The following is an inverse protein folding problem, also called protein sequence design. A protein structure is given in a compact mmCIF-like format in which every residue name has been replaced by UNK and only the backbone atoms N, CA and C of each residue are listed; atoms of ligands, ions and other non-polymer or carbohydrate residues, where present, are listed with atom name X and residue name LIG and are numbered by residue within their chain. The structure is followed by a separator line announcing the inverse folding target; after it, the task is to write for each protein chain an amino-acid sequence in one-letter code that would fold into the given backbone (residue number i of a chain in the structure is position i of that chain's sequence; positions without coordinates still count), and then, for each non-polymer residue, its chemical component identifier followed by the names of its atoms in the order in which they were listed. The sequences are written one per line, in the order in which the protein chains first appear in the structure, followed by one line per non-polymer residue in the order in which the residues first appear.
data_IF_916358039879
#
_entry.id   IF_916358039879
#
_cell.length_a   1.000
_cell.length_b   1.000
_cell.length_c   1.000
_cell.angle_alpha   90.00
_cell.angle_beta   90.00
_cell.angle_gamma   90.00
#
_symmetry.space_group_name_H-M   'P 1'
#
loop_
_entity.id
_entity.type
_entity.pdbx_description
1 polymer ?
#
# COMPACT_ATOMS: atom_id res chain seq x y z
N UNK A 1 3.78 65.19 12.54
CA UNK A 1 2.42 64.50 11.83
C UNK A 1 3.34 63.00 11.52
N UNK A 2 3.60 61.73 12.05
CA UNK A 2 4.36 60.43 11.87
C UNK A 2 3.16 60.00 11.73
N UNK A 3 2.91 59.41 10.45
CA UNK A 3 2.42 58.08 9.98
C UNK A 3 2.83 56.67 10.60
N UNK A 4 1.98 56.24 11.41
CA UNK A 4 2.38 55.06 11.51
C UNK A 4 1.37 54.29 10.42
N UNK A 5 2.30 53.33 9.85
CA UNK A 5 1.64 52.39 8.63
C UNK A 5 1.80 51.03 9.45
N UNK A 6 0.63 50.87 10.04
CA UNK A 6 0.39 49.45 10.80
C UNK A 6 0.23 48.15 9.78
N UNK A 7 1.59 47.58 9.60
CA UNK A 7 1.47 46.26 8.71
C UNK A 7 0.89 45.26 9.21
N UNK A 8 -0.74 45.05 8.83
CA UNK A 8 -1.30 43.56 9.35
C UNK A 8 -0.74 42.72 8.57
N UNK A 9 0.05 41.51 9.29
CA UNK A 9 0.60 40.45 9.07
C UNK A 9 -0.71 39.80 9.01
N UNK A 10 -1.32 39.24 7.93
CA UNK A 10 -2.59 38.14 8.11
C UNK A 10 -1.35 37.10 8.16
N UNK A 11 -1.61 36.55 9.16
CA UNK A 11 -1.57 35.01 9.51
C UNK A 11 -2.51 34.41 8.84
N UNK A 12 -1.85 33.43 7.53
CA UNK A 12 -2.40 32.70 6.97
C UNK A 12 -2.37 31.04 8.36
N UNK A 13 -3.72 31.15 8.78
CA UNK A 13 -3.87 29.25 9.67
C UNK A 13 -3.63 28.82 8.35
N UNK A 14 -2.41 27.98 8.18
CA UNK A 14 -2.69 26.64 7.44
C UNK A 14 -3.57 25.75 8.57
N UNK A 15 -4.18 25.70 7.47
CA UNK A 15 -4.98 24.40 8.16
C UNK A 15 -4.47 23.54 8.17
N UNK A 16 -4.51 22.43 9.34
CA UNK A 16 -4.07 21.36 9.68
C UNK A 16 -4.60 20.05 8.42
N UNK A 17 -3.32 19.66 7.98
CA UNK A 17 -3.43 18.65 7.24
C UNK A 17 -4.66 17.29 7.57
N UNK A 18 -5.46 17.13 6.84
CA UNK A 18 -6.15 15.74 7.27
C UNK A 18 -5.72 14.64 7.38
N UNK A 19 -4.60 14.34 6.73
CA UNK A 19 -3.69 13.17 6.81
C UNK A 19 -2.49 13.14 7.95
N UNK A 20 -2.60 11.68 8.50
CA UNK A 20 -2.02 11.71 9.76
C UNK A 20 -0.36 11.63 8.95
N UNK A 21 -0.14 11.35 7.82
CA UNK A 21 1.12 10.80 7.08
C UNK A 21 0.94 10.89 6.00
N UNK A 22 2.56 11.46 5.18
CA UNK A 22 2.41 11.73 3.32
C UNK A 22 3.46 11.13 3.53
N UNK A 23 3.17 10.47 2.35
CA UNK A 23 4.25 9.57 1.82
C UNK A 23 5.00 10.45 0.44
N UNK A 24 6.13 10.56 -0.16
CA UNK A 24 6.89 11.03 -1.03
C UNK A 24 8.35 10.26 -1.55
N UNK A 25 8.06 9.52 -2.53
CA UNK A 25 9.16 9.16 -3.15
C UNK A 25 10.49 9.44 -3.08
N UNK A 26 10.43 11.16 -3.51
CA UNK A 26 11.19 12.24 -3.92
C UNK A 26 11.46 12.68 -2.44
N UNK A 27 11.02 12.23 -1.11
CA UNK A 27 11.60 12.40 -0.01
C UNK A 27 10.55 13.77 0.48
N UNK A 28 9.85 14.35 -0.03
CA UNK A 28 9.06 15.68 0.14
C UNK A 28 7.88 15.70 0.89
N UNK A 29 7.91 14.45 1.60
CA UNK A 29 6.86 13.50 2.74
C UNK A 29 7.01 13.07 3.97
N UNK A 30 6.70 12.85 4.58
CA UNK A 30 7.19 12.43 6.10
C UNK A 30 8.00 10.73 5.92
N UNK A 31 7.72 10.26 5.15
CA UNK A 31 8.24 9.29 4.57
C UNK A 31 8.04 8.66 3.30
N UNK A 32 9.40 7.86 3.11
CA UNK A 32 9.80 7.53 1.34
C UNK A 32 8.74 6.31 0.75
N UNK A 33 8.69 5.37 1.72
CA UNK A 33 7.62 4.36 1.35
C UNK A 33 6.36 4.17 2.18
N UNK A 34 5.48 3.54 1.23
CA UNK A 34 4.26 2.89 2.01
C UNK A 34 4.66 2.33 3.30
N UNK A 35 5.37 1.37 2.81
CA UNK A 35 5.30 0.41 4.05
C UNK A 35 5.48 0.91 5.39
N UNK A 36 7.08 2.53 5.42
CA UNK A 36 7.18 3.02 6.33
C UNK A 36 6.15 3.68 6.90
N UNK A 37 5.16 4.18 6.49
CA UNK A 37 4.00 5.00 6.73
C UNK A 37 3.34 4.12 7.64
N UNK A 38 2.59 3.05 7.10
CA UNK A 38 1.96 2.13 7.43
C UNK A 38 2.15 1.12 9.13
N UNK A 39 3.39 0.87 8.93
CA UNK A 39 4.55 0.58 10.20
C UNK A 39 4.19 1.80 10.79
N UNK A 40 4.57 2.84 10.89
CA UNK A 40 4.03 4.02 12.02
C UNK A 40 2.50 4.26 12.43
N UNK A 41 1.86 3.69 11.71
CA UNK A 41 0.36 3.48 12.45
C UNK A 41 0.24 3.26 13.47
N UNK A 42 -0.75 3.64 14.34
CA UNK A 42 -1.07 2.69 15.80
C UNK A 42 -1.40 1.88 15.88
N UNK A 43 -0.93 0.61 16.48
CA UNK A 43 -2.21 -0.66 16.83
C UNK A 43 -3.30 -0.44 16.74
N UNK A 44 -4.35 -1.46 16.75
CA UNK A 44 -5.77 -1.08 17.34
C UNK A 44 -6.68 0.01 16.99
N UNK A 45 -6.19 0.73 15.58
CA UNK A 45 -6.53 1.94 15.71
C UNK A 45 -8.50 1.59 15.51
N UNK A 46 -9.70 2.33 15.72
CA UNK A 46 -10.98 2.55 15.69
C UNK A 46 -11.51 3.69 14.88
N UNK A 47 -10.69 4.23 14.24
CA UNK A 47 -11.08 5.62 13.04
C UNK A 47 -10.12 5.64 12.29
N UNK A 48 -10.42 6.09 10.95
CA UNK A 48 -9.66 6.58 9.87
C UNK A 48 -8.36 6.92 10.26
N UNK A 49 -7.29 6.24 9.93
CA UNK A 49 -5.89 6.70 9.36
C UNK A 49 -5.29 6.93 8.49
N UNK A 50 -5.65 8.19 7.43
CA UNK A 50 -5.17 8.93 6.63
C UNK A 50 -4.00 8.92 5.90
N UNK A 51 -3.22 8.53 5.23
CA UNK A 51 -2.36 8.36 4.51
C UNK A 51 -2.25 8.35 3.37
N UNK A 52 -1.76 10.06 2.82
CA UNK A 52 -1.64 10.42 1.20
C UNK A 52 -0.41 9.77 0.90
N UNK A 53 -0.38 9.39 -0.40
CA UNK A 53 0.68 9.07 -0.81
C UNK A 53 0.86 10.10 -2.30
N UNK A 54 1.70 10.58 -2.64
CA UNK A 54 2.00 11.35 -3.75
C UNK A 54 2.06 11.40 -4.89
N UNK A 55 2.31 11.55 -6.08
CA UNK A 55 2.26 10.76 -7.45
C UNK A 55 3.99 10.57 -7.48
N UNK A 56 4.21 9.07 -7.41
CA UNK A 56 5.09 8.34 -7.61
C UNK A 56 5.62 7.09 -8.41
N UNK A 57 6.36 6.47 -8.26
CA UNK A 57 6.84 4.79 -8.64
C UNK A 57 7.32 3.95 -7.16
N UNK A 58 6.22 3.38 -6.59
CA UNK A 58 6.82 2.91 -4.86
C UNK A 58 7.11 1.27 -5.67
N UNK A 59 8.19 1.18 -5.82
CA UNK A 59 8.88 -0.39 -6.03
C UNK A 59 9.26 -0.86 -4.54
N UNK A 60 7.86 -1.20 -4.40
CA UNK A 60 7.67 -1.95 -2.88
C UNK A 60 6.28 -2.66 -2.70
N UNK A 61 6.58 -3.85 -1.48
CA UNK A 61 5.66 -4.79 -1.54
C UNK A 61 5.07 -3.95 0.24
N UNK A 62 3.89 -4.11 0.14
CA UNK A 62 2.92 -3.52 1.27
C UNK A 62 2.14 -4.19 1.71
N UNK A 63 2.30 -4.37 3.32
CA UNK A 63 1.55 -5.48 3.93
C UNK A 63 0.93 -4.35 4.85
N UNK A 64 -0.61 -4.67 5.18
CA UNK A 64 -1.56 -4.11 6.21
C UNK A 64 -1.93 -5.14 7.23
N UNK A 65 -1.01 -5.26 8.41
CA UNK A 65 -1.16 -6.25 9.17
C UNK A 65 -2.30 -6.32 9.85
N UNK A 66 -2.79 -7.18 10.26
CA UNK A 66 -4.42 -7.22 11.23
C UNK A 66 -4.41 -6.45 12.30
N UNK A 67 -3.38 -6.20 13.16
CA UNK A 67 -3.48 -5.45 14.03
C UNK A 67 -3.18 -3.70 13.81
N UNK A 68 -3.79 -3.48 12.34
CA UNK A 68 -3.84 -2.08 12.19
C UNK A 68 -5.00 -1.92 10.91
N UNK A 69 -6.31 -2.41 11.75
CA UNK A 69 -7.26 -1.36 11.00
C UNK A 69 -7.65 -0.07 10.71
N UNK A 70 -8.27 0.55 10.50
CA UNK A 70 -8.74 1.30 9.42
C UNK A 70 -7.39 2.15 8.79
N UNK A 71 -6.53 1.43 7.95
CA UNK A 71 -6.02 2.24 7.20
C UNK A 71 -6.37 2.69 6.14
N UNK A 72 -6.43 4.33 5.81
CA UNK A 72 -6.87 4.28 4.66
C UNK A 72 -5.86 4.95 3.67
N UNK A 73 -5.46 4.53 2.48
CA UNK A 73 -4.28 4.65 1.27
C UNK A 73 -4.79 5.34 0.40
N UNK A 74 -4.37 6.96 0.49
CA UNK A 74 -5.19 8.08 -0.45
C UNK A 74 -4.11 8.68 -1.65
N UNK A 75 -4.29 7.65 -2.74
CA UNK A 75 -3.40 8.67 -3.54
C UNK A 75 -3.79 9.69 -4.44
N UNK A 76 -2.90 10.44 -5.13
CA UNK A 76 -2.87 11.82 -5.49
C UNK A 76 -3.60 11.77 -6.91
N UNK A 77 -3.40 10.66 -7.59
CA UNK A 77 -3.86 10.21 -9.28
C UNK A 77 -3.54 9.00 -9.38
N UNK A 78 -4.66 8.10 -9.84
CA UNK A 78 -4.40 6.90 -9.79
C UNK A 78 -3.68 6.40 -10.92
N UNK A 79 -2.99 6.94 -11.94
CA UNK A 79 -2.11 7.12 -13.12
C UNK A 79 -1.08 7.22 -12.97
N UNK A 80 -0.73 8.17 -11.74
CA UNK A 80 0.66 8.17 -11.31
C UNK A 80 0.99 7.81 -9.85
N UNK A 81 0.14 7.39 -8.97
CA UNK A 81 0.73 6.69 -7.87
C UNK A 81 0.41 5.51 -8.22
N UNK A 82 1.69 4.75 -8.51
CA UNK A 82 1.98 3.36 -8.98
C UNK A 82 2.89 2.51 -7.47
N UNK A 83 1.96 1.62 -7.08
CA UNK A 83 2.65 0.52 -5.74
C UNK A 83 2.77 -0.71 -6.94
N UNK A 84 4.25 -1.05 -7.31
CA UNK A 84 4.20 -2.00 -7.94
C UNK A 84 5.78 -3.00 -7.25
N UNK A 85 5.44 -3.83 -8.06
CA UNK A 85 6.90 -5.16 -7.64
C UNK A 85 6.72 -6.31 -8.94
N UNK A 86 7.67 -6.65 -9.42
CA UNK A 86 8.27 -7.86 -10.06
C UNK A 86 8.06 -9.42 -8.82
N UNK A 87 6.63 -10.06 -8.69
CA UNK A 87 6.95 -11.03 -8.40
C UNK A 87 5.60 -12.29 -7.93
N UNK A 88 6.49 -13.64 -7.98
CA UNK A 88 5.54 -14.66 -8.09
C UNK A 88 4.89 -15.34 -7.14
N UNK A 89 3.81 -16.29 -6.53
CA UNK A 89 3.72 -16.88 -5.69
C UNK A 89 4.62 -18.28 -5.82
N UNK A 90 5.49 -18.50 -6.51
CA UNK A 90 6.54 -18.96 -6.61
C UNK A 90 7.82 -19.16 -6.25
N UNK A 91 8.11 -17.28 -6.40
CA UNK A 91 9.50 -16.99 -6.61
C UNK A 91 9.80 -17.37 -4.81
N UNK A 92 10.86 -18.04 -4.57
CA UNK A 92 11.78 -17.89 -3.58
C UNK A 92 12.43 -16.63 -3.80
N UNK A 93 12.13 -15.52 -2.77
CA UNK A 93 12.63 -13.94 -2.58
C UNK A 93 13.74 -14.41 -1.48
N UNK A 94 14.92 -15.22 -1.35
CA UNK A 94 16.07 -15.43 -1.06
C UNK A 94 16.86 -14.20 -0.84
N UNK A 95 16.95 -13.51 0.13
CA UNK A 95 17.66 -12.27 0.36
C UNK A 95 18.34 -11.48 -0.72
N UNK A 96 17.05 -10.91 -1.32
CA UNK A 96 17.11 -10.33 -2.63
C UNK A 96 17.01 -8.58 -2.02
N UNK A 97 17.67 -7.69 -1.98
CA UNK A 97 17.36 -6.62 -1.88
C UNK A 97 15.65 -6.21 -2.95
N UNK A 98 14.64 -5.74 -2.64
CA UNK A 98 13.76 -5.48 -3.98
C UNK A 98 13.38 -3.91 -3.36
N UNK A 99 13.81 -2.58 -3.76
CA UNK A 99 13.62 -1.49 -3.40
C UNK A 99 14.41 -1.31 -1.92
N UNK A 100 15.53 -2.29 -2.64
CA UNK A 100 16.24 -1.17 -1.47
C UNK A 100 16.36 -1.78 0.12
N UNK A 101 15.16 -3.26 -0.55
CA UNK A 101 14.81 -3.50 1.09
C UNK A 101 15.22 -5.11 1.27
N UNK A 102 15.58 -6.22 2.14
CA UNK A 102 15.99 -7.69 1.85
C UNK A 102 14.41 -8.04 2.44
N UNK A 103 13.84 -8.63 0.98
CA UNK A 103 12.47 -9.31 0.90
C UNK A 103 13.26 -11.05 1.11
N UNK A 104 11.98 -11.47 2.24
CA UNK A 104 12.45 -12.46 2.54
C UNK A 104 10.86 -13.57 2.36
N UNK A 105 10.87 -13.88 0.69
CA UNK A 105 10.27 -15.01 0.37
C UNK A 105 10.87 -16.01 0.21
N UNK A 106 10.41 -17.34 1.03
CA UNK A 106 10.99 -18.78 1.12
C UNK A 106 9.14 -18.92 1.31
N UNK A 107 8.95 -19.30 -0.24
CA UNK A 107 7.89 -19.42 -0.59
C UNK A 107 7.43 -20.26 -1.74
N UNK A 108 7.23 -21.63 -1.12
CA UNK A 108 6.50 -22.86 -1.89
C UNK A 108 5.41 -23.00 -1.80
N UNK A 109 4.59 -22.27 -3.06
CA UNK A 109 3.06 -22.33 -3.30
C UNK A 109 2.22 -23.64 -2.67
N UNK A 110 3.19 -24.87 -2.61
CA UNK A 110 2.88 -26.17 -2.35
C UNK A 110 3.58 -26.78 -1.31
N UNK A 111 3.87 -25.73 -0.31
CA UNK A 111 4.16 -26.01 0.93
C UNK A 111 3.52 -25.69 2.30
N UNK A 112 1.84 -26.24 2.50
CA UNK A 112 0.72 -25.59 3.42
C UNK A 112 1.75 -25.86 4.83
N UNK A 113 2.92 -26.02 4.88
CA UNK A 113 3.55 -25.77 6.51
C UNK A 113 3.78 -24.80 6.05
N UNK A 114 4.36 -24.35 5.51
CA UNK A 114 4.95 -22.72 5.36
C UNK A 114 4.22 -21.42 6.26
N UNK A 115 4.68 -20.70 7.36
CA UNK A 115 4.17 -19.86 8.26
C UNK A 115 3.97 -18.48 7.12
N UNK A 116 4.55 -18.47 6.75
CA UNK A 116 4.71 -17.95 4.97
C UNK A 116 3.85 -17.89 3.70
N UNK A 117 2.65 -18.36 4.12
CA UNK A 117 1.72 -18.66 2.86
C UNK A 117 1.56 -18.12 1.92
N UNK A 118 1.33 -19.08 1.02
CA UNK A 118 1.02 -18.70 -0.31
C UNK A 118 -0.08 -17.27 -0.65
N UNK A 119 -0.30 -16.57 -0.03
CA UNK A 119 -1.13 -15.53 0.16
C UNK A 119 -0.22 -13.95 -0.30
N UNK A 120 1.32 -14.52 0.67
CA UNK A 120 1.89 -12.68 0.70
C UNK A 120 3.11 -12.89 -0.47
N UNK A 121 2.64 -13.63 -1.80
CA UNK A 121 3.23 -13.34 -2.88
C UNK A 121 2.60 -12.44 -3.90
N UNK A 122 1.77 -11.45 -3.15
CA UNK A 122 1.32 -10.32 -3.77
C UNK A 122 1.69 -9.02 -3.56
N UNK A 123 1.64 -8.26 -4.49
CA UNK A 123 2.12 -6.77 -4.28
C UNK A 123 1.64 -6.18 -2.89
N UNK A 124 0.41 -6.17 -3.25
CA UNK A 124 -0.14 -5.91 -1.67
C UNK A 124 -1.02 -6.51 -1.03
N UNK A 125 -1.17 -6.81 0.58
CA UNK A 125 -1.49 -8.02 1.03
C UNK A 125 -2.14 -7.06 2.33
N UNK A 126 -3.51 -7.40 2.39
CA UNK A 126 -4.53 -6.20 3.33
C UNK A 126 -4.91 -7.67 4.09
N UNK A 127 -4.63 -7.32 5.74
CA UNK A 127 -5.10 -8.14 6.41
C UNK A 127 -5.88 -7.38 8.06
N UNK A 128 -5.85 -5.91 7.71
CA UNK A 128 -6.18 -5.18 8.78
C UNK A 128 -8.02 -5.22 7.68
N UNK A 129 -8.58 -4.83 9.53
CA UNK A 129 -10.05 -4.76 8.81
C UNK A 129 -10.31 -2.77 8.33
N UNK A 130 -11.45 -2.34 7.63
CA UNK A 130 -11.84 -1.59 7.41
C UNK A 130 -10.86 -0.41 6.48
N UNK A 131 -9.95 -1.22 5.84
CA UNK A 131 -8.98 -0.97 5.13
C UNK A 131 -9.88 0.03 4.16
N UNK A 132 -9.44 1.24 3.85
CA UNK A 132 -9.58 1.60 2.21
C UNK A 132 -8.81 2.40 1.65
N UNK A 133 -8.71 2.23 0.36
CA UNK A 133 -7.96 2.55 -0.97
C UNK A 133 -8.73 3.26 -2.05
N UNK A 134 -8.47 4.55 -2.44
CA UNK A 134 -8.55 5.54 -3.55
C UNK A 134 -7.16 5.63 -4.25
N UNK A 135 -7.78 6.33 -5.69
CA UNK A 135 -6.39 6.93 -6.63
C UNK A 135 -4.98 6.16 -6.91
N UNK A 136 -5.08 5.04 -6.51
CA UNK A 136 -3.84 4.17 -6.35
C UNK A 136 -3.70 3.20 -8.08
N UNK A 137 -2.62 2.82 -8.30
CA UNK A 137 -2.53 1.42 -8.92
C UNK A 137 -1.81 0.54 -8.45
N UNK A 138 -2.41 -0.36 -8.83
CA UNK A 138 -1.52 -1.94 -8.05
C UNK A 138 -0.96 -2.53 -8.54
N UNK A 139 0.34 -2.87 -9.22
CA UNK A 139 0.55 -3.52 -10.64
C UNK A 139 2.10 -4.60 -10.16
N UNK A 140 1.71 -6.00 -10.55
CA UNK A 140 2.62 -7.12 -10.48
C UNK A 140 3.02 -6.95 -11.77
N UNK A 141 4.17 -6.82 -12.26
CA UNK A 141 5.16 -6.81 -13.29
C UNK A 141 5.75 -8.08 -13.66
N UNK A 142 5.08 -9.14 -12.68
CA UNK A 142 5.63 -10.51 -13.87
C UNK A 142 4.87 -10.95 -14.29
N UNK A 143 5.55 -11.74 -15.25
CA UNK A 143 5.12 -12.18 -16.45
C UNK A 143 4.23 -11.78 -17.50
N UNK A 144 5.00 -10.40 -17.42
CA UNK A 144 3.81 -9.38 -18.85
C UNK A 144 5.14 -8.90 -19.77
N UNK A 145 6.27 -9.71 -19.10
CA UNK A 145 7.27 -9.66 -20.40
C UNK A 145 7.88 -11.11 -20.87
N UNK A 146 6.91 -12.09 -20.19
CA UNK A 146 7.75 -13.43 -20.05
C UNK A 146 6.74 -14.42 -20.71
N UNK A 147 5.39 -14.08 -20.49
CA UNK A 147 4.05 -15.10 -21.10
C UNK A 147 3.99 -16.44 -20.40
N UNK A 148 4.96 -16.68 -19.40
CA UNK A 148 5.26 -17.71 -18.78
C UNK A 148 5.39 -17.77 -16.81
N UNK A 149 4.72 -18.50 -16.71
CA UNK A 149 4.81 -18.92 -15.53
C UNK A 149 3.58 -18.86 -14.18
N UNK A 150 3.92 -19.03 -12.91
CA UNK A 150 3.02 -18.94 -11.93
C UNK A 150 2.50 -17.92 -11.87
N UNK A 151 1.17 -17.77 -10.60
CA UNK A 151 -0.11 -16.40 -10.95
C UNK A 151 0.97 -15.41 -9.65
N UNK A 152 0.44 -14.62 -10.41
CA UNK A 152 1.31 -12.85 -9.86
C UNK A 152 0.33 -12.19 -9.29
N UNK A 153 -0.07 -11.61 -8.07
CA UNK A 153 -1.12 -11.01 -7.87
C UNK A 153 -0.42 -9.53 -7.54
N UNK A 154 -1.41 -8.98 -7.64
CA UNK A 154 -1.58 -7.38 -7.93
C UNK A 154 -2.41 -7.20 -5.85
N UNK A 155 -2.96 -7.95 -5.72
CA UNK A 155 -3.79 -7.80 -4.75
C UNK A 155 -4.18 -9.34 -3.99
N UNK A 156 -4.23 -9.29 -2.86
CA UNK A 156 -4.77 -9.96 -1.70
C UNK A 156 -5.51 -9.50 -0.31
N UNK A 157 -6.94 -9.45 -0.28
CA UNK A 157 -7.60 -9.23 0.85
C UNK A 157 -7.82 -9.78 1.03
N UNK A 158 -7.28 -9.88 2.51
CA UNK A 158 -8.29 -11.47 4.00
C UNK A 158 -8.67 -10.28 4.85
N UNK A 159 -9.16 -8.77 4.26
CA UNK A 159 -9.58 -7.71 5.37
C UNK A 159 -11.19 -8.18 5.47
N UNK A 160 -11.86 -7.94 6.55
CA UNK A 160 -13.06 -7.57 6.57
C UNK A 160 -13.40 -5.89 5.60
N UNK A 161 -14.69 -5.73 5.52
CA UNK A 161 -15.15 -4.21 5.29
C UNK A 161 -13.96 -3.59 4.61
N UNK A 162 -12.92 -4.06 3.41
CA UNK A 162 -12.05 -3.01 2.79
C UNK A 162 -13.02 -2.50 1.57
N UNK A 163 -12.49 -1.86 1.30
CA UNK A 163 -13.28 -0.76 0.30
C UNK A 163 -12.26 -0.20 -0.49
N UNK A 164 -12.54 0.11 -1.96
CA UNK A 164 -11.55 0.26 -3.11
C UNK A 164 -12.45 1.38 -3.80
N UNK A 165 -11.61 2.22 -4.06
CA UNK A 165 -11.94 3.59 -4.63
C UNK A 165 -11.38 3.81 -6.35
N UNK A 166 -11.69 3.63 -7.48
CA UNK A 166 -11.16 4.58 -8.76
C UNK A 166 -9.13 4.06 -8.31
N UNK A 167 -9.22 2.75 -8.01
CA UNK A 167 -8.13 1.96 -8.08
C UNK A 167 -8.05 0.93 -9.65
N UNK A 168 -6.91 0.67 -9.44
CA UNK A 168 -6.34 0.14 -10.73
C UNK A 168 -5.74 -1.15 -10.37
N UNK A 169 -6.11 -2.52 -10.43
CA UNK A 169 -4.97 -3.49 -10.50
C UNK A 169 -4.61 -4.63 -11.92
N UNK A 170 -3.57 -4.35 -11.46
CA UNK A 170 -2.93 -5.31 -13.19
C UNK A 170 -1.90 -6.26 -12.66
N UNK A 171 -1.97 -7.53 -13.61
CA UNK A 171 -0.76 -8.42 -13.26
C UNK A 171 -1.03 -9.56 -14.44
N UNK A 172 -0.26 -10.32 -14.53
CA UNK A 172 -0.30 -11.26 -15.55
C UNK A 172 -1.15 -12.65 -15.81
N UNK A 173 -1.37 -13.22 -13.74
CA UNK A 173 -2.35 -13.87 -13.63
C UNK A 173 -3.20 -13.98 -12.29
N UNK A 174 -4.05 -14.60 -11.85
CA UNK A 174 -4.53 -14.04 -10.16
C UNK A 174 -4.70 -12.74 -9.86
N UNK A 175 -4.99 -11.74 -10.37
CA UNK A 175 -4.82 -10.07 -10.18
C UNK A 175 -4.87 -10.07 -9.28
N UNK A 176 -6.66 -10.39 -8.41
CA UNK A 176 -6.95 -10.12 -7.33
C UNK A 176 -7.32 -11.58 -6.73
N UNK A 177 -6.92 -11.74 -5.19
CA UNK A 177 -7.35 -12.84 -4.57
C UNK A 177 -8.27 -12.04 -3.38
N UNK A 178 -9.18 -12.94 -3.27
CA UNK A 178 -9.94 -12.58 -1.40
C UNK A 178 -9.71 -13.83 -0.56
N UNK A 179 -9.08 -13.69 0.62
CA UNK A 179 -8.87 -15.06 1.00
C UNK A 179 -9.64 -15.71 1.74
N UNK A 180 -10.01 -16.49 2.66
CA UNK A 180 -11.20 -17.41 2.92
C UNK A 180 -11.10 -17.22 4.57
N UNK A 181 -11.76 -15.98 5.04
CA UNK A 181 -11.89 -16.25 6.39
C UNK A 181 -13.97 -15.58 5.84
N UNK A 182 -14.40 -16.43 6.89
CA UNK A 182 -15.81 -16.91 7.32
C UNK A 182 -16.69 -15.37 6.64
N UNK A 183 -16.54 -14.33 7.01
CA UNK A 183 -17.05 -12.88 6.51
C UNK A 183 -16.13 -11.78 6.04
N UNK A 184 -15.35 -11.86 5.12
CA UNK A 184 -14.61 -11.08 4.45
C UNK A 184 -15.52 -9.99 3.35
N UNK A 185 -15.53 -8.61 3.54
CA UNK A 185 -16.72 -8.18 2.55
C UNK A 185 -16.00 -6.82 1.96
N UNK A 186 -16.11 -7.16 1.28
CA UNK A 186 -15.26 -5.91 -0.03
C UNK A 186 -16.33 -4.88 -0.88
N UNK A 187 -16.09 -4.16 -1.07
CA UNK A 187 -16.55 -3.08 -1.38
C UNK A 187 -16.19 -1.81 -2.72
#
# INVERSE_FOLDING_TARGET
ILLMSACAMIYAQAGSSPYQAIVAVDGSGDYKTVQEAINAVPDGQTKPWLILIKNGLYNEQVIIPKNKPYVHLIGQDKDKTIIHLNLNVGSKLTGKEIGGKTAYWEHSVHNPSSPVYKYEGSVVVVKGDHFYTENISYVNDWGVLSDNGPQALAMNSQADCASFYNCKFRSFQDTWMTANNDVSRHY
#
